data_IF_020554502728
#
_entry.id   IF_020554502728
#
_cell.length_a   1.000
_cell.length_b   1.000
_cell.length_c   1.000
_cell.angle_alpha   90.00
_cell.angle_beta   90.00
_cell.angle_gamma   90.00
#
_symmetry.space_group_name_H-M   'P 1'
#
loop_
_entity.id
_entity.type
_entity.pdbx_description
1 polymer ?
#
# COMPACT_ATOMS: atom_id res chain seq x y z
N UNK A 1 5.06 2.23 -2.02
CA UNK A 1 5.74 3.60 -1.70
C UNK A 1 7.01 3.14 -0.50
N UNK A 2 6.04 2.58 1.00
CA UNK A 2 6.91 2.28 1.75
C UNK A 2 8.14 1.48 1.62
N UNK A 3 8.01 0.62 0.81
CA UNK A 3 9.04 -0.18 0.76
C UNK A 3 10.38 0.32 -0.47
N UNK A 4 10.12 1.40 -0.99
CA UNK A 4 10.84 1.83 -1.74
C UNK A 4 11.48 2.99 -1.05
N UNK A 5 10.95 3.49 0.44
CA UNK A 5 11.42 4.49 1.22
C UNK A 5 12.54 3.66 1.93
N UNK A 6 12.03 2.58 2.57
CA UNK A 6 12.81 1.73 3.37
C UNK A 6 14.02 1.05 2.66
N UNK A 7 14.07 1.68 1.51
CA UNK A 7 15.63 1.20 0.74
C UNK A 7 15.78 -0.56 0.00
N UNK A 8 14.92 -1.26 0.23
CA UNK A 8 14.33 -2.50 -0.06
C UNK A 8 14.76 -2.86 -1.44
N UNK A 9 15.69 -4.04 -1.48
CA UNK A 9 16.18 -4.40 -2.75
C UNK A 9 15.17 -5.28 -3.91
N UNK A 10 14.75 -6.04 -2.83
CA UNK A 10 13.77 -6.75 -3.55
C UNK A 10 12.18 -7.20 -2.85
N UNK A 11 11.03 -7.49 -3.30
CA UNK A 11 9.89 -7.57 -3.17
C UNK A 11 8.99 -8.59 -3.30
N UNK A 12 8.71 -9.91 -2.47
CA UNK A 12 7.97 -11.24 -3.07
C UNK A 12 6.50 -11.01 -2.56
N UNK A 13 5.32 -10.66 -3.25
CA UNK A 13 4.17 -11.08 -2.68
C UNK A 13 3.26 -11.59 -3.41
N UNK A 14 2.35 -12.34 -2.52
CA UNK A 14 1.36 -13.40 -3.19
C UNK A 14 0.61 -12.53 -3.85
N UNK A 15 0.11 -11.17 -3.72
CA UNK A 15 -1.31 -10.58 -4.68
C UNK A 15 -0.42 -9.01 -4.43
N UNK A 16 -0.73 -8.29 -5.48
CA UNK A 16 -0.34 -6.65 -6.21
C UNK A 16 -1.42 -6.03 -6.64
N UNK A 17 -1.46 -4.86 -5.99
CA UNK A 17 -2.57 -3.92 -6.79
C UNK A 17 -1.98 -3.17 -7.60
N UNK A 18 -2.48 -3.14 -9.09
CA UNK A 18 -2.21 -2.51 -10.15
C UNK A 18 -1.38 -1.01 -9.73
N UNK A 19 -2.08 -0.34 -8.90
CA UNK A 19 -0.96 0.85 -8.04
C UNK A 19 0.01 0.38 -7.51
N UNK A 20 0.08 -0.65 -6.66
CA UNK A 20 1.56 -0.42 -6.14
C UNK A 20 2.59 -0.99 -7.00
N UNK A 21 2.15 -1.74 -8.61
CA UNK A 21 2.95 -1.98 -9.89
C UNK A 21 3.56 -0.67 -10.25
N UNK A 22 2.65 0.82 -10.16
CA UNK A 22 3.18 1.47 -10.73
C UNK A 22 4.18 2.40 -10.29
N UNK A 23 4.11 2.12 -8.87
CA UNK A 23 4.90 2.67 -7.29
C UNK A 23 6.46 1.87 -8.02
N UNK A 24 6.21 0.76 -7.94
CA UNK A 24 7.22 -0.43 -8.00
C UNK A 24 8.10 0.01 -9.20
N UNK A 25 7.25 -0.20 -10.52
CA UNK A 25 8.11 0.61 -11.79
C UNK A 25 9.31 2.00 -11.47
N UNK A 26 8.54 2.12 -11.15
CA UNK A 26 9.25 3.68 -10.81
C UNK A 26 10.42 3.69 -10.04
N UNK A 27 10.40 2.54 -9.60
CA UNK A 27 11.49 2.45 -8.13
C UNK A 27 12.69 1.58 -8.52
N UNK A 28 13.85 1.29 -8.10
CA UNK A 28 14.86 0.29 -8.66
C UNK A 28 14.97 -1.16 -8.26
N UNK A 29 13.24 -1.44 -7.75
CA UNK A 29 13.01 -2.78 -6.52
C UNK A 29 12.39 -3.81 -7.54
N UNK A 30 13.59 -4.64 -7.38
CA UNK A 30 12.86 -5.91 -7.92
C UNK A 30 11.98 -6.69 -6.99
N UNK A 31 10.89 -6.54 -8.29
CA UNK A 31 9.64 -7.54 -7.57
C UNK A 31 9.49 -8.67 -8.50
N UNK A 32 8.40 -9.83 -7.24
CA UNK A 32 7.92 -10.86 -7.77
C UNK A 32 6.32 -11.11 -7.53
N UNK A 33 5.56 -11.42 -8.42
CA UNK A 33 3.92 -11.29 -7.81
C UNK A 33 3.49 -12.87 -8.01
N UNK A 34 2.81 -12.90 -7.73
CA UNK A 34 1.53 -14.50 -7.74
C UNK A 34 0.54 -14.43 -9.08
N UNK A 35 -0.25 -12.89 -8.03
CA UNK A 35 -1.71 -12.48 -8.63
C UNK A 35 -1.91 -11.05 -8.45
N UNK A 36 -2.14 -10.14 -9.38
CA UNK A 36 -2.66 -9.30 -9.66
C UNK A 36 -4.12 -8.64 -9.57
N UNK A 37 -4.47 -7.38 -8.74
CA UNK A 37 -5.90 -6.94 -8.76
C UNK A 37 -5.79 -5.48 -9.06
N UNK A 38 -6.66 -5.02 -9.20
CA UNK A 38 -7.02 -3.78 -9.38
C UNK A 38 -6.91 -2.98 -8.55
N UNK A 39 -7.60 -3.22 -7.07
CA UNK A 39 -7.40 -2.73 -6.17
C UNK A 39 -7.34 -3.65 -4.52
N UNK A 40 -6.34 -3.62 -3.57
CA UNK A 40 -7.03 -4.38 -2.55
C UNK A 40 -8.04 -4.21 -1.87
N UNK A 41 -8.66 -5.20 -1.44
CA UNK A 41 -9.87 -4.96 -0.95
C UNK A 41 -9.61 -5.07 0.66
N UNK A 42 -11.16 -4.34 1.28
CA UNK A 42 -10.89 -4.33 3.17
C UNK A 42 -10.84 -5.42 3.49
N UNK A 43 -10.77 -6.05 4.81
CA UNK A 43 -10.93 -7.39 5.47
C UNK A 43 -12.11 -7.64 5.46
N UNK A 44 -13.68 -7.02 5.53
CA UNK A 44 -14.70 -7.30 5.37
C UNK A 44 -15.27 -7.66 4.09
N UNK A 45 -14.36 -7.30 2.69
CA UNK A 45 -14.77 -7.36 1.09
C UNK A 45 -15.94 -6.58 0.73
N UNK A 46 -16.15 -5.62 1.66
CA UNK A 46 -17.36 -4.29 1.29
C UNK A 46 -16.84 -3.33 0.42
N UNK A 47 -14.94 -3.14 0.39
CA UNK A 47 -15.21 -2.20 -0.97
C UNK A 47 -13.39 -2.43 -0.82
N UNK A 48 -12.77 -1.03 -0.85
CA UNK A 48 -11.41 -0.86 -0.80
C UNK A 48 -10.59 -0.25 0.20
N UNK A 49 -9.62 -1.34 0.81
CA UNK A 49 -8.65 -1.25 1.71
C UNK A 49 -8.08 0.24 2.23
N UNK A 50 -8.46 0.82 3.11
CA UNK A 50 -8.32 2.35 3.27
C UNK A 50 -6.97 2.75 3.70
N UNK A 51 -5.71 2.11 3.75
CA UNK A 51 -4.91 2.03 3.20
C UNK A 51 -4.24 2.35 2.06
N UNK A 52 -4.91 1.49 0.80
CA UNK A 52 -5.09 1.62 0.03
C UNK A 52 -5.45 3.26 -1.07
N UNK A 53 -6.90 3.11 -0.22
CA UNK A 53 -7.06 4.58 -0.42
C UNK A 53 -6.26 5.93 0.05
N UNK A 54 -5.76 5.81 0.79
CA UNK A 54 -4.51 7.22 1.17
C UNK A 54 -3.36 6.89 0.51
N UNK A 55 -2.71 5.93 -0.06
CA UNK A 55 -1.95 5.65 -1.05
C UNK A 55 -1.97 5.87 -2.21
N UNK A 56 -3.65 6.55 -2.47
CA UNK A 56 -3.64 7.00 -4.01
C UNK A 56 -4.41 8.45 -4.02
N UNK A 57 -4.55 8.77 -2.64
CA UNK A 57 -4.58 10.53 -2.60
C UNK A 57 -3.37 11.36 -2.41
N UNK A 58 -2.22 10.72 -2.43
CA UNK A 58 -0.65 11.00 -2.24
C UNK A 58 -0.05 10.36 -2.77
N UNK A 59 1.10 11.05 -3.49
CA UNK A 59 2.63 10.22 -3.90
C UNK A 59 3.49 10.71 -2.46
N UNK A 60 3.36 11.47 -1.79
CA UNK A 60 4.33 11.72 -0.67
C UNK A 60 4.52 10.27 0.59
N UNK A 61 5.75 10.47 1.06
CA UNK A 61 6.10 9.34 1.84
C UNK A 61 5.57 9.86 2.96
N UNK A 62 5.18 11.19 3.20
CA UNK A 62 5.17 11.56 5.09
C UNK A 62 3.89 11.59 5.06
N UNK A 63 3.21 12.24 3.95
CA UNK A 63 1.45 11.97 4.07
C UNK A 63 1.22 10.49 4.50
N UNK A 64 1.33 9.99 3.23
CA UNK A 64 1.43 8.20 3.77
C UNK A 64 1.55 7.93 4.75
N UNK A 65 2.47 8.41 5.33
CA UNK A 65 2.67 7.84 6.21
C UNK A 65 1.87 8.65 8.28
N UNK A 66 1.86 9.41 7.90
CA UNK A 66 0.92 10.27 8.87
C UNK A 66 -0.66 9.81 8.31
N UNK A 67 -1.59 9.55 7.28
CA UNK A 67 -2.64 9.06 6.76
C UNK A 67 -3.07 7.51 7.36
N UNK A 68 -1.77 6.88 7.18
CA UNK A 68 -1.96 5.36 8.11
C UNK A 68 -1.86 5.26 9.61
N UNK A 69 -1.28 6.30 10.01
CA UNK A 69 -0.83 6.68 11.74
C UNK A 69 -2.77 7.00 11.81
N UNK A 70 -2.68 8.13 11.15
CA UNK A 70 -4.24 8.45 11.68
C UNK A 70 -5.52 7.28 11.75
N UNK A 71 -5.38 6.39 10.95
CA UNK A 71 -6.33 5.31 10.63
C UNK A 71 -5.56 4.28 11.45
N UNK A 72 -4.84 4.12 11.93
CA UNK A 72 -4.37 3.04 12.97
C UNK A 72 -4.99 3.63 14.18
N UNK A 73 -4.83 4.77 14.83
CA UNK A 73 -5.05 5.51 15.68
C UNK A 73 -6.95 5.27 16.22
N UNK A 74 -7.49 5.60 14.85
CA UNK A 74 -8.70 5.44 15.05
C UNK A 74 -9.45 4.01 15.16
N UNK A 75 -8.11 3.12 14.29
CA UNK A 75 -9.25 1.75 14.60
C UNK A 75 -8.73 1.15 16.10
N UNK A 76 -7.24 1.68 17.15
CA UNK A 76 -7.54 1.27 18.20
C UNK A 76 -8.26 2.03 19.17
N UNK A 77 -8.97 3.27 18.89
CA UNK A 77 -9.97 3.96 19.73
C UNK A 77 -11.45 3.03 19.88
N UNK A 78 -11.48 2.20 18.25
CA UNK A 78 -12.53 1.46 18.46
C UNK A 78 -12.69 0.10 18.93
N UNK A 79 -11.71 -0.52 19.40
CA UNK A 79 -11.26 -1.69 20.24
C UNK A 79 -11.37 -1.42 21.53
#
# INVERSE_FOLDING_TARGET
>A
MICSHAGIKALKTNLISDNALNVLKKSNIEYEYDERTQFIENRDRTGMCPVETISLKTDDINELLNGISDFLEKIKRVN
#
